data_IF_883449283123
#
_entry.id   IF_883449283123
#
_cell.length_a   1.000
_cell.length_b   1.000
_cell.length_c   1.000
_cell.angle_alpha   90.00
_cell.angle_beta   90.00
_cell.angle_gamma   90.00
#
_symmetry.space_group_name_H-M   'P 1'
#
loop_
_entity.id
_entity.type
_entity.pdbx_description
1 polymer ?
#
# COMPACT_ATOMS: atom_id res chain seq x y z
N UNK A 1 18.95 -0.56 5.40
CA UNK A 1 19.90 0.36 6.29
C UNK A 1 20.47 -0.38 7.16
N UNK A 2 21.84 -0.23 7.38
CA UNK A 2 22.65 -1.11 8.81
C UNK A 2 22.54 -0.17 10.06
N UNK A 3 22.99 -0.50 11.26
CA UNK A 3 22.63 0.16 12.45
C UNK A 3 23.73 1.04 12.09
N UNK A 4 25.30 1.07 11.76
CA UNK A 4 25.50 2.14 11.38
C UNK A 4 25.25 3.10 10.24
N UNK A 5 24.63 2.99 9.74
CA UNK A 5 23.62 3.88 8.45
C UNK A 5 22.30 4.75 8.99
N UNK A 6 21.93 3.92 10.48
CA UNK A 6 20.86 4.72 11.33
C UNK A 6 21.59 5.39 12.45
N UNK A 7 22.83 5.19 13.15
CA UNK A 7 23.58 5.96 13.85
C UNK A 7 23.91 6.77 13.55
N UNK A 8 24.56 6.91 11.96
CA UNK A 8 25.24 8.31 11.56
C UNK A 8 24.04 8.99 10.80
N UNK A 9 22.92 8.95 10.52
CA UNK A 9 21.68 9.90 10.82
C UNK A 9 21.22 10.64 11.53
N UNK A 10 21.12 9.81 12.64
CA UNK A 10 20.49 10.28 14.47
C UNK A 10 22.06 11.24 15.07
N UNK A 11 23.39 11.18 14.64
CA UNK A 11 24.08 11.43 15.16
C UNK A 11 24.37 11.09 16.44
N UNK A 12 24.11 9.53 16.55
CA UNK A 12 24.48 8.94 17.91
C UNK A 12 26.09 8.00 17.40
N UNK A 13 26.50 7.53 18.57
CA UNK A 13 27.67 6.33 18.66
C UNK A 13 26.50 5.48 18.13
N UNK A 14 27.38 4.15 17.53
CA UNK A 14 26.97 2.91 17.05
C UNK A 14 26.60 1.99 18.24
N UNK A 15 27.16 2.07 19.18
CA UNK A 15 26.80 1.53 20.57
C UNK A 15 25.96 1.96 21.34
N UNK A 16 25.54 3.30 21.14
CA UNK A 16 24.17 3.61 21.81
C UNK A 16 22.91 3.36 21.01
N UNK A 17 23.17 3.18 19.82
CA UNK A 17 22.19 2.83 18.37
C UNK A 17 21.62 1.35 18.93
N UNK A 18 22.62 0.96 19.60
CA UNK A 18 22.75 -0.73 19.62
C UNK A 18 22.09 -0.76 20.80
N UNK A 19 22.70 -0.26 22.18
CA UNK A 19 22.06 -0.53 23.41
C UNK A 19 20.39 0.21 23.72
N UNK A 20 19.96 1.07 22.58
CA UNK A 20 18.29 1.03 22.29
C UNK A 20 18.02 0.17 21.78
N UNK A 21 17.96 -0.51 20.66
CA UNK A 21 17.47 -1.85 19.60
C UNK A 21 17.77 -2.90 20.65
N UNK A 22 18.75 -3.39 21.62
CA UNK A 22 18.62 -4.28 22.70
C UNK A 22 18.29 -3.81 23.87
N UNK A 23 17.10 -2.48 23.83
CA UNK A 23 16.46 -2.32 24.72
C UNK A 23 16.88 -2.25 26.41
N UNK A 24 18.36 -1.85 26.29
CA UNK A 24 19.61 -1.94 27.22
C UNK A 24 19.28 0.00 27.94
N UNK A 25 19.09 0.31 27.53
CA UNK A 25 18.64 2.32 27.34
C UNK A 25 17.33 2.89 27.03
N UNK A 26 16.79 3.05 27.89
CA UNK A 26 15.45 4.37 27.58
C UNK A 26 15.17 5.28 26.88
N UNK A 27 14.28 5.19 25.96
CA UNK A 27 14.16 5.66 24.46
C UNK A 27 13.32 7.21 25.27
N UNK A 28 13.59 8.46 24.89
CA UNK A 28 13.05 9.20 25.02
C UNK A 28 12.16 9.36 23.63
N UNK A 29 10.41 9.82 23.46
CA UNK A 29 9.58 10.21 22.70
C UNK A 29 10.23 10.98 21.60
N UNK A 30 11.21 12.09 21.84
CA UNK A 30 12.02 12.79 20.81
C UNK A 30 12.13 11.95 19.78
N UNK A 31 13.77 11.03 20.65
CA UNK A 31 14.37 10.56 19.91
C UNK A 31 13.65 9.04 19.38
N UNK A 32 12.64 8.54 19.89
CA UNK A 32 12.18 7.80 18.98
C UNK A 32 11.13 8.55 17.92
N UNK A 33 10.58 9.42 18.08
CA UNK A 33 10.16 9.88 16.71
C UNK A 33 11.26 10.11 15.10
N UNK A 34 12.46 10.61 16.22
CA UNK A 34 13.61 11.15 15.10
C UNK A 34 13.81 9.42 14.40
N UNK A 35 14.00 8.47 15.18
CA UNK A 35 14.41 7.16 14.62
C UNK A 35 12.85 6.52 13.55
N UNK A 36 11.64 7.20 14.09
CA UNK A 36 10.70 6.29 13.39
C UNK A 36 10.86 7.39 11.82
N UNK A 37 10.88 8.76 12.18
CA UNK A 37 11.40 9.90 10.61
C UNK A 37 12.80 9.20 9.52
N UNK A 38 13.31 8.58 10.23
CA UNK A 38 14.52 8.22 9.19
C UNK A 38 14.31 6.58 8.82
N UNK A 39 13.68 5.74 9.77
CA UNK A 39 13.11 4.43 9.42
C UNK A 39 11.39 4.47 8.67
N UNK A 40 11.32 5.96 8.04
CA UNK A 40 9.70 6.21 7.21
C UNK A 40 8.72 5.63 7.80
N UNK A 41 8.43 5.14 9.37
CA UNK A 41 7.24 4.28 10.12
C UNK A 41 6.69 5.78 11.58
N UNK A 42 5.83 5.35 11.63
CA UNK A 42 5.30 6.31 12.86
C UNK A 42 6.26 6.08 14.20
N UNK A 43 6.52 6.42 14.92
CA UNK A 43 7.18 5.99 16.52
C UNK A 43 5.60 4.87 17.59
N UNK A 44 4.66 4.76 17.05
CA UNK A 44 3.00 3.78 17.35
C UNK A 44 4.05 2.67 17.08
N UNK A 45 4.61 2.32 15.61
CA UNK A 45 4.56 1.58 14.82
C UNK A 45 6.10 0.47 15.81
N UNK A 46 6.92 1.56 16.08
CA UNK A 46 8.19 0.91 16.34
C UNK A 46 7.52 0.46 18.14
N UNK A 47 6.83 1.22 18.48
CA UNK A 47 6.32 0.93 19.87
C UNK A 47 5.41 -0.60 20.14
N UNK A 48 4.82 -0.73 18.92
CA UNK A 48 4.13 -1.64 19.02
C UNK A 48 4.45 -3.28 18.70
N UNK A 49 6.30 -3.15 18.67
CA UNK A 49 6.94 -4.49 18.17
C UNK A 49 6.65 -5.19 17.85
N UNK A 50 5.87 -4.46 16.05
CA UNK A 50 5.21 -5.58 15.40
C UNK A 50 6.79 -5.34 14.38
N UNK A 51 7.43 -6.78 14.42
CA UNK A 51 7.82 -7.50 13.25
C UNK A 51 7.52 -6.92 11.85
N UNK A 52 7.53 -5.57 10.99
CA UNK A 52 6.78 -5.41 10.29
C UNK A 52 8.49 -5.64 9.67
N UNK A 53 7.76 -6.82 8.65
CA UNK A 53 8.51 -7.50 7.75
C UNK A 53 8.23 -6.58 6.31
N UNK A 54 8.85 -4.91 6.41
CA UNK A 54 8.44 -4.67 4.91
C UNK A 54 8.81 -5.56 3.73
N UNK A 55 7.71 -5.63 3.03
CA UNK A 55 8.12 -6.25 1.79
C UNK A 55 8.75 -5.47 1.10
N UNK A 56 10.33 -6.09 1.07
CA UNK A 56 11.04 -4.84 0.28
C UNK A 56 10.97 -4.96 -1.18
N UNK A 57 10.52 -3.64 -1.54
CA UNK A 57 9.89 -4.47 -3.06
C UNK A 57 11.39 -4.42 -3.59
N UNK A 58 11.11 -5.87 -4.54
CA UNK A 58 12.32 -6.56 -4.87
C UNK A 58 13.05 -4.57 -5.80
N UNK A 59 14.14 -4.14 -5.42
CA UNK A 59 15.26 -3.19 -6.57
C UNK A 59 15.51 -3.73 -7.54
N UNK A 60 14.93 -3.84 -8.33
CA UNK A 60 15.43 -3.90 -9.76
C UNK A 60 14.25 -2.57 -10.48
N UNK A 61 15.02 -1.65 -10.92
CA UNK A 61 14.54 -0.86 -11.79
C UNK A 61 13.30 0.26 -10.94
N UNK A 62 13.60 0.90 -10.71
CA UNK A 62 12.78 2.39 -10.20
C UNK A 62 11.06 2.38 -10.75
N UNK A 63 10.98 2.00 -11.60
CA UNK A 63 9.94 1.62 -12.44
C UNK A 63 8.54 1.39 -11.80
N UNK A 64 8.07 2.34 -11.31
CA UNK A 64 6.71 1.77 -10.77
C UNK A 64 5.40 1.46 -11.87
N UNK A 65 5.94 1.52 -13.25
CA UNK A 65 5.02 0.47 -13.78
C UNK A 65 5.24 -0.85 -13.93
N UNK A 66 6.39 -1.49 -13.13
CA UNK A 66 6.91 -2.85 -13.44
C UNK A 66 6.50 -3.52 -12.40
N UNK A 67 5.52 -4.33 -12.49
CA UNK A 67 5.47 -5.27 -11.78
C UNK A 67 6.08 -7.27 -11.80
N UNK A 68 7.09 -6.87 -10.93
CA UNK A 68 7.91 -8.24 -10.42
C UNK A 68 6.17 -9.04 -9.82
N UNK A 69 6.50 -10.46 -9.23
CA UNK A 69 6.58 -11.36 -8.46
C UNK A 69 6.46 -10.63 -7.23
N UNK A 70 5.30 -11.12 -6.42
CA UNK A 70 5.65 -10.52 -4.79
C UNK A 70 6.19 -11.76 -4.56
N UNK A 71 7.82 -11.40 -3.16
CA UNK A 71 8.23 -12.43 -2.77
C UNK A 71 7.70 -12.44 -1.35
N UNK A 72 6.51 -13.67 -1.25
CA UNK A 72 5.54 -13.49 -0.09
C UNK A 72 5.98 -14.90 0.62
N UNK A 73 6.17 -14.79 2.45
CA UNK A 73 6.36 -16.48 2.26
C UNK A 73 5.23 -17.76 1.88
N UNK A 74 5.54 -18.39 1.66
CA UNK A 74 4.74 -19.73 1.45
C UNK A 74 3.16 -19.63 2.12
N UNK A 75 3.35 -19.14 3.36
CA UNK A 75 1.95 -19.12 4.71
C UNK A 75 1.45 -17.65 3.87
N UNK A 76 1.78 -16.71 3.24
CA UNK A 76 1.20 -15.70 2.98
C UNK A 76 0.77 -15.71 1.44
N UNK A 77 1.71 -16.24 0.89
CA UNK A 77 1.11 -16.86 -0.93
C UNK A 77 -0.07 -17.45 -0.65
N UNK A 78 -0.72 -18.84 0.09
CA UNK A 78 -1.51 -19.62 0.85
C UNK A 78 -2.88 -19.05 1.24
N UNK A 79 -2.45 -18.00 1.71
CA UNK A 79 -3.50 -17.14 2.56
C UNK A 79 -4.35 -16.12 1.42
N UNK A 80 -3.55 -15.56 0.67
CA UNK A 80 -3.90 -15.07 -0.72
C UNK A 80 -5.39 -15.96 -1.39
N UNK A 81 -4.79 -17.61 -1.46
CA UNK A 81 -5.56 -17.73 -2.31
C UNK A 81 -7.07 -18.44 -1.90
N UNK A 82 -6.50 -18.80 -0.72
CA UNK A 82 -7.83 -19.19 0.40
C UNK A 82 -8.88 -18.06 1.10
N UNK A 83 -7.89 -17.18 1.12
CA UNK A 83 -8.98 -15.63 1.31
C UNK A 83 -9.51 -15.43 -0.27
N UNK A 84 -9.43 -15.63 -1.24
CA UNK A 84 -9.58 -14.68 -1.95
C UNK A 84 -10.95 -16.12 -2.70
N UNK A 85 -10.84 -17.12 -2.14
CA UNK A 85 -11.45 -18.25 -2.69
C UNK A 85 -13.09 -18.22 -2.04
N UNK A 86 -12.49 -18.41 -0.53
CA UNK A 86 -13.32 -18.67 0.49
C UNK A 86 -13.59 -17.47 1.39
N UNK A 87 -13.45 -16.47 1.56
CA UNK A 87 -13.44 -15.28 2.17
C UNK A 87 -12.53 -15.28 3.32
N UNK A 88 -12.52 -14.01 3.80
CA UNK A 88 -12.17 -14.60 5.69
C UNK A 88 -12.30 -14.71 6.69
N UNK A 89 -13.57 -15.16 6.32
CA UNK A 89 -14.28 -15.91 7.59
C UNK A 89 -14.31 -17.03 7.38
N UNK A 90 -14.73 -17.76 6.17
CA UNK A 90 -14.35 -19.46 5.40
C UNK A 90 -13.05 -19.84 6.14
N UNK A 91 -12.21 -19.27 5.91
CA UNK A 91 -10.90 -19.84 5.86
C UNK A 91 -10.69 -20.21 7.33
N UNK A 92 -9.65 -21.38 7.49
CA UNK A 92 -9.48 -21.75 8.97
C UNK A 92 -7.40 -21.89 8.50
N UNK A 93 -6.60 -22.06 9.67
CA UNK A 93 -5.25 -21.94 9.78
C UNK A 93 -4.86 -22.92 9.31
N UNK A 94 -5.76 -23.70 9.38
CA UNK A 94 -5.94 -25.62 8.93
C UNK A 94 -5.95 -25.32 7.78
N UNK A 95 -6.73 -24.90 6.87
CA UNK A 95 -6.96 -24.54 5.50
C UNK A 95 -5.57 -24.20 4.89
N UNK A 96 -5.46 -22.70 5.25
CA UNK A 96 -3.98 -22.29 4.89
C UNK A 96 -2.82 -23.06 4.87
N UNK A 97 -2.96 -23.74 6.47
CA UNK A 97 -1.43 -24.58 6.45
C UNK A 97 -1.26 -25.72 5.43
N UNK A 98 -2.51 -26.31 5.00
CA UNK A 98 -2.63 -27.22 4.32
C UNK A 98 -2.17 -26.95 2.83
N UNK A 99 -2.59 -25.40 2.47
CA UNK A 99 -2.35 -24.91 1.08
C UNK A 99 -1.03 -24.81 1.03
N UNK A 100 -0.13 -24.37 1.81
CA UNK A 100 1.61 -23.97 2.23
C UNK A 100 2.16 -25.06 2.07
N UNK A 101 1.73 -26.26 2.30
CA UNK A 101 2.44 -27.68 2.03
C UNK A 101 3.13 -27.66 3.41
N UNK A 102 2.49 -26.83 4.76
CA UNK A 102 2.95 -27.33 6.28
C UNK A 102 1.97 -27.36 7.57
N UNK A 103 2.48 -27.83 8.14
CA UNK A 103 1.69 -28.93 9.64
C UNK A 103 0.95 -27.43 10.35
N UNK A 104 -0.22 -27.68 10.97
CA UNK A 104 -0.93 -26.59 11.39
C UNK A 104 -0.40 -26.24 12.55
N UNK A 105 0.80 -27.21 13.22
CA UNK A 105 1.96 -26.48 14.59
C UNK A 105 3.11 -25.41 13.72
N UNK A 106 3.39 -26.08 12.64
CA UNK A 106 4.15 -25.14 11.65
C UNK A 106 3.79 -23.80 11.41
N UNK A 107 2.22 -23.88 11.13
CA UNK A 107 1.39 -21.97 10.34
C UNK A 107 2.00 -21.08 11.78
N UNK A 108 1.73 -21.64 13.01
CA UNK A 108 1.68 -20.67 14.28
C UNK A 108 3.00 -20.51 14.60
N UNK A 109 4.06 -20.51 13.99
CA UNK A 109 5.31 -20.51 14.17
C UNK A 109 5.49 -18.78 13.02
N UNK A 110 5.07 -18.99 12.00
CA UNK A 110 4.82 -17.76 11.26
C UNK A 110 3.98 -16.88 11.75
N UNK A 111 2.76 -17.14 11.87
CA UNK A 111 1.92 -16.52 11.78
C UNK A 111 0.64 -16.99 13.28
N UNK A 112 0.57 -15.71 14.16
CA UNK A 112 -0.41 -16.66 15.30
C UNK A 112 -1.57 -16.38 15.55
N UNK A 113 -2.36 -15.73 14.50
CA UNK A 113 -3.93 -15.97 14.16
C UNK A 113 -3.97 -15.57 12.54
N UNK A 114 -5.66 -16.01 12.08
CA UNK A 114 -5.56 -15.52 11.04
C UNK A 114 -6.04 -13.83 10.67
N UNK A 115 -5.90 -13.36 11.97
CA UNK A 115 -5.80 -11.54 11.86
C UNK A 115 -4.56 -11.57 11.37
N UNK A 116 -3.26 -12.04 11.88
CA UNK A 116 -2.14 -11.34 11.63
C UNK A 116 -1.87 -11.98 10.13
N UNK A 117 -2.46 -13.27 9.87
CA UNK A 117 -2.28 -12.91 8.26
C UNK A 117 -2.80 -12.28 7.27
N UNK A 118 -4.09 -11.96 7.92
CA UNK A 118 -5.24 -10.64 7.13
C UNK A 118 -4.70 -9.48 7.27
N UNK A 119 -3.93 -9.07 8.34
CA UNK A 119 -2.98 -7.74 8.35
C UNK A 119 -2.26 -7.82 7.62
N UNK A 120 -0.95 -8.64 7.13
CA UNK A 120 0.11 -8.78 6.49
C UNK A 120 -0.44 -8.64 4.82
N UNK A 121 -1.21 -9.31 4.53
CA UNK A 121 -1.85 -8.99 3.42
C UNK A 121 -2.70 -7.49 2.86
N UNK A 122 -2.94 -6.64 3.90
CA UNK A 122 -3.24 -5.44 3.54
C UNK A 122 -2.18 -4.41 3.74
N UNK A 123 -1.07 -4.97 4.77
CA UNK A 123 0.62 -4.15 4.67
C UNK A 123 1.14 -4.10 2.98
N UNK A 124 1.10 -5.56 2.48
CA UNK A 124 1.54 -5.31 1.07
C UNK A 124 0.64 -4.54 0.14
N UNK A 125 -0.22 -5.26 0.11
CA UNK A 125 -1.16 -3.91 -0.92
C UNK A 125 -1.12 -2.88 -0.15
N UNK A 126 -1.14 -2.14 0.73
CA UNK A 126 -1.28 -0.51 1.00
C UNK A 126 0.20 -0.29 0.65
N UNK A 127 1.39 -0.71 1.03
CA UNK A 127 2.90 -0.59 0.42
C UNK A 127 3.15 -0.35 -0.71
N UNK A 128 2.11 -1.11 -1.91
CA UNK A 128 2.36 -1.50 -2.68
C UNK A 128 1.60 0.06 -3.16
N UNK A 129 0.81 0.03 -2.87
CA UNK A 129 -0.30 1.73 -3.31
C UNK A 129 0.96 2.79 -3.01
N UNK A 130 0.87 3.06 -2.07
CA UNK A 130 1.70 4.26 -0.97
C UNK A 130 3.38 4.29 -2.67
N UNK A 131 4.05 2.98 -2.34
CA UNK A 131 4.81 3.70 -3.14
C UNK A 131 4.92 4.06 -4.58
N UNK A 132 3.79 3.30 -5.53
CA UNK A 132 4.14 3.76 -6.78
C UNK A 132 3.05 4.56 -6.78
N UNK A 133 2.51 5.51 -5.93
CA UNK A 133 1.68 6.39 -5.99
C UNK A 133 2.72 7.49 -5.97
N UNK A 134 3.41 7.41 -5.36
CA UNK A 134 4.21 8.22 -4.65
C UNK A 134 5.40 8.74 -6.21
N UNK A 135 5.71 7.07 -6.36
CA UNK A 135 6.69 7.66 -7.80
C UNK A 135 6.12 8.09 -8.76
N UNK A 136 4.98 7.32 -9.04
CA UNK A 136 4.20 8.23 -10.12
C UNK A 136 4.04 9.75 -10.30
N UNK A 137 3.54 10.33 -8.56
CA UNK A 137 3.73 11.58 -8.40
C UNK A 137 4.55 12.55 -8.40
N UNK A 138 5.98 11.84 -8.64
CA UNK A 138 6.93 12.53 -8.39
C UNK A 138 7.51 12.31 -10.24
N UNK A 139 6.94 11.78 -10.71
CA UNK A 139 7.42 11.60 -12.42
C UNK A 139 7.36 13.43 -13.54
N UNK A 140 6.46 13.76 -12.32
CA UNK A 140 5.84 14.90 -13.15
C UNK A 140 5.77 16.13 -12.20
N UNK A 141 6.48 17.18 -12.56
CA UNK A 141 6.32 18.22 -11.26
C UNK A 141 4.35 19.20 -11.53
N UNK A 142 4.05 18.93 -12.85
CA UNK A 142 2.79 19.61 -13.28
C UNK A 142 1.65 18.62 -12.50
N UNK A 143 0.47 19.30 -12.12
CA UNK A 143 -0.17 19.02 -10.96
C UNK A 143 -1.05 18.25 -12.16
N UNK A 144 -1.68 18.21 -13.18
CA UNK A 144 -2.53 17.48 -14.17
C UNK A 144 -2.30 16.23 -14.56
N UNK A 145 -0.92 16.29 -14.87
CA UNK A 145 0.22 14.87 -15.57
C UNK A 145 0.39 14.14 -14.06
N UNK A 146 0.95 14.79 -13.13
CA UNK A 146 1.15 13.93 -11.75
C UNK A 146 -0.58 13.30 -11.60
N UNK A 147 -1.35 13.76 -11.13
CA UNK A 147 -2.34 13.55 -10.95
C UNK A 147 -2.87 12.25 -11.94
N UNK A 148 -2.91 12.41 -13.30
CA UNK A 148 -3.37 11.08 -14.30
C UNK A 148 -2.19 9.93 -14.09
N UNK A 149 -1.04 10.08 -14.03
CA UNK A 149 -0.27 9.42 -13.37
C UNK A 149 -0.26 8.36 -12.02
N UNK A 150 -0.68 9.15 -10.82
CA UNK A 150 -1.19 8.40 -9.64
C UNK A 150 -2.05 7.84 -10.01
N UNK A 151 -3.70 8.00 -10.82
CA UNK A 151 -4.59 7.36 -10.77
C UNK A 151 -3.80 6.07 -12.08
N UNK A 152 -3.10 6.21 -12.97
CA UNK A 152 -2.41 4.92 -13.61
C UNK A 152 -2.26 4.37 -12.39
N UNK A 153 -0.97 4.66 -11.25
CA UNK A 153 -0.67 3.63 -11.14
C UNK A 153 -1.38 2.85 -9.41
N UNK A 154 -2.67 3.62 -9.73
CA UNK A 154 -3.60 3.29 -8.19
C UNK A 154 -4.34 1.95 -9.32
N UNK A 155 -4.87 2.21 -10.80
CA UNK A 155 -5.21 1.22 -11.09
C UNK A 155 -4.30 0.07 -12.37
N UNK A 156 -3.26 0.38 -11.99
CA UNK A 156 -2.40 -1.06 -12.39
C UNK A 156 -1.79 -1.58 -11.17
N UNK A 157 -1.99 -1.23 -9.93
CA UNK A 157 -1.49 -1.85 -8.70
C UNK A 157 -3.14 -2.82 -8.44
N UNK A 158 -3.95 -2.23 -8.57
CA UNK A 158 -5.76 -3.26 -8.71
C UNK A 158 -6.00 -3.93 -9.66
N UNK A 159 -4.95 -4.49 -10.84
CA UNK A 159 -5.05 -5.24 -11.99
C UNK A 159 -3.81 -6.19 -11.94
N UNK A 160 -2.90 -5.49 -11.55
CA UNK A 160 -1.72 -6.61 -10.98
C UNK A 160 -1.63 -7.21 -10.05
N UNK A 161 -1.90 -6.72 -8.74
CA UNK A 161 -2.42 -7.19 -7.86
C UNK A 161 -3.95 -7.26 -6.86
N UNK A 162 -4.57 -8.20 -8.04
CA UNK A 162 -5.93 -8.16 -8.26
C UNK A 162 -6.10 -9.23 -6.93
N UNK A 163 -5.74 -9.90 -6.71
CA UNK A 163 -6.31 -11.09 -5.71
C UNK A 163 -5.83 -10.16 -4.09
N UNK A 164 -5.07 -9.61 -3.65
CA UNK A 164 -4.51 -8.79 -2.89
C UNK A 164 -5.69 -7.64 -2.37
N UNK A 165 -6.24 -6.91 -3.88
CA UNK A 165 -6.71 -6.09 -3.77
C UNK A 165 -8.50 -6.10 -3.73
N UNK A 166 -8.39 -7.26 -4.09
CA UNK A 166 -9.99 -8.14 -3.75
C UNK A 166 -10.28 -8.67 -2.00
N UNK A 167 -9.08 -9.31 -1.44
CA UNK A 167 -9.01 -9.12 -0.64
C UNK A 167 -9.41 -7.82 0.06
N UNK A 168 -8.19 -6.77 -0.09
CA UNK A 168 -8.36 -5.70 0.61
C UNK A 168 -9.83 -4.87 0.39
N UNK A 169 -10.33 -4.91 -0.54
CA UNK A 169 -11.54 -4.30 -0.97
C UNK A 169 -13.05 -4.83 -0.25
N UNK A 170 -12.49 -6.58 0.17
CA UNK A 170 -14.04 -7.11 1.00
C UNK A 170 -13.98 -7.49 2.37
N UNK A 171 -12.36 -7.54 2.64
CA UNK A 171 -12.47 -7.85 3.99
C UNK A 171 -12.15 -6.77 5.15
N UNK A 172 -12.29 -5.51 5.02
CA UNK A 172 -11.99 -4.29 5.98
C UNK A 172 -12.49 -4.27 6.76
N UNK A 173 -13.69 -4.82 6.87
CA UNK A 173 -14.68 -4.77 7.91
C UNK A 173 -14.34 -6.34 9.03
N UNK A 174 -13.18 -6.83 8.34
CA UNK A 174 -12.89 -8.47 9.19
C UNK A 174 -11.23 -8.14 10.02
N UNK A 175 -10.83 -6.94 9.65
CA UNK A 175 -9.91 -6.37 10.63
C UNK A 175 -10.39 -5.94 11.85
N UNK A 176 -9.49 -6.66 13.11
CA UNK A 176 -9.64 -6.16 14.85
C UNK A 176 -8.86 -4.37 14.56
N UNK A 177 -9.49 -3.87 15.90
CA UNK A 177 -8.60 -2.55 16.58
C UNK A 177 -7.43 -3.56 17.49
N UNK A 178 -6.32 -3.08 17.02
CA UNK A 178 -5.87 -1.81 16.90
C UNK A 178 -5.77 -1.72 15.28
N UNK A 179 -5.76 -2.43 13.91
CA UNK A 179 -4.93 -2.56 12.97
C UNK A 179 -6.39 -2.47 12.11
N UNK A 180 -7.50 -2.12 11.94
CA UNK A 180 -8.57 -1.87 11.15
C UNK A 180 -8.23 -0.01 11.79
N UNK A 181 -7.81 0.23 12.49
CA UNK A 181 -7.59 1.95 12.39
C UNK A 181 -6.50 2.44 11.65
N UNK A 182 -5.65 1.38 11.87
CA UNK A 182 -4.88 1.83 11.58
C UNK A 182 -4.49 1.59 9.75
N UNK A 183 -4.93 0.30 9.13
CA UNK A 183 -5.47 0.38 7.78
C UNK A 183 -6.29 1.94 7.18
N UNK A 184 -7.59 1.72 7.95
CA UNK A 184 -8.00 2.87 7.69
C UNK A 184 -7.31 4.29 7.56
N UNK A 185 -6.48 4.58 8.51
CA UNK A 185 -5.68 5.59 8.26
C UNK A 185 -4.49 5.56 6.96
N UNK A 186 -3.97 4.14 6.77
CA UNK A 186 -3.00 4.17 6.13
C UNK A 186 -4.22 4.56 4.36
N UNK A 187 -5.27 4.16 4.08
CA UNK A 187 -5.97 4.62 3.04
C UNK A 187 -6.30 5.86 2.94
N UNK A 188 -6.63 6.58 4.07
CA UNK A 188 -6.75 8.14 4.28
C UNK A 188 -5.88 8.57 3.11
N UNK A 189 -4.83 8.24 3.70
CA UNK A 189 -2.80 9.01 3.45
C UNK A 189 -3.21 8.69 1.98
N UNK A 190 -3.65 8.20 1.65
CA UNK A 190 -3.90 7.82 -0.53
C UNK A 190 -4.39 8.92 -0.95
N UNK A 191 -5.75 8.45 -0.23
CA UNK A 191 -7.07 9.75 -0.61
C UNK A 191 -6.10 11.33 -0.77
N UNK A 192 -5.72 11.40 0.87
CA UNK A 192 -5.41 12.90 0.92
C UNK A 192 -3.93 12.83 0.03
N UNK A 193 -3.18 12.40 -0.62
CA UNK A 193 -1.91 12.76 -1.29
C UNK A 193 -3.04 12.88 -2.70
N UNK A 194 -3.72 12.28 -3.11
CA UNK A 194 -4.70 12.49 -4.18
C UNK A 194 -5.33 13.82 -4.42
N UNK A 195 -5.93 14.46 -3.30
CA UNK A 195 -6.56 15.08 -3.16
C UNK A 195 -5.67 16.49 -2.88
N UNK A 196 -4.71 15.87 -2.42
CA UNK A 196 -3.27 17.38 -2.47
C UNK A 196 -3.20 17.51 -3.88
N UNK A 197 -2.44 16.93 -4.91
CA UNK A 197 -2.07 17.23 -6.31
C UNK A 197 -3.34 18.32 -6.93
N UNK A 198 -4.58 17.21 -6.94
CA UNK A 198 -5.86 17.68 -6.69
C UNK A 198 -5.75 18.99 -6.88
N UNK A 199 -5.59 19.47 -5.65
CA UNK A 199 -5.77 20.88 -5.25
C UNK A 199 -4.94 22.17 -6.12
N UNK A 200 -3.50 21.59 -6.05
CA UNK A 200 -2.66 22.43 -7.19
C UNK A 200 -2.92 22.13 -8.07
N UNK A 201 -4.16 21.68 -8.96
CA UNK A 201 -4.61 21.77 -10.60
C UNK A 201 -5.67 22.31 -10.59
N UNK A 202 -6.61 22.67 -9.65
CA UNK A 202 -7.65 23.59 -8.80
C UNK A 202 -7.27 24.34 -9.15
N UNK A 203 -6.14 25.38 -8.00
CA UNK A 203 -5.97 26.42 -7.76
C UNK A 203 -5.24 26.95 -9.39
N UNK A 204 -4.44 26.35 -10.20
CA UNK A 204 -3.89 26.63 -11.74
C UNK A 204 -5.07 26.81 -12.27
N UNK A 205 -6.09 26.64 -12.31
CA UNK A 205 -7.57 26.84 -13.16
C UNK A 205 -7.64 25.95 -13.85
N UNK A 206 -6.67 24.34 -14.09
CA UNK A 206 -6.40 23.18 -15.11
C UNK A 206 -7.69 22.30 -14.52
N UNK A 207 -8.38 21.77 -13.35
CA UNK A 207 -9.35 21.20 -12.81
C UNK A 207 -10.26 22.24 -12.76
N UNK A 208 -11.82 21.96 -13.15
CA UNK A 208 -13.11 22.87 -12.87
C UNK A 208 -14.06 22.35 -12.31
N UNK A 209 -14.05 20.75 -12.05
CA UNK A 209 -14.83 20.39 -11.18
C UNK A 209 -15.11 21.02 -9.72
N UNK A 210 -16.44 21.07 -9.59
CA UNK A 210 -17.18 21.93 -8.39
C UNK A 210 -16.76 21.16 -7.14
N UNK A 211 -16.20 20.04 -7.74
CA UNK A 211 -16.08 19.55 -5.68
C UNK A 211 -15.28 18.47 -6.34
N UNK A 212 -14.03 19.07 -5.99
CA UNK A 212 -12.74 18.27 -6.59
C UNK A 212 -12.65 17.18 -5.17
N UNK A 213 -12.78 17.17 -4.12
CA UNK A 213 -12.65 16.04 -3.28
C UNK A 213 -13.49 14.83 -3.33
N UNK A 214 -14.74 15.11 -3.51
CA UNK A 214 -15.81 13.58 -3.85
C UNK A 214 -15.72 13.31 -5.51
N UNK A 215 -15.19 13.91 -6.21
CA UNK A 215 -14.53 13.95 -7.81
C UNK A 215 -13.48 12.78 -7.76
N UNK A 216 -12.29 12.98 -6.59
CA UNK A 216 -10.96 12.33 -5.89
C UNK A 216 -11.36 11.43 -5.45
N UNK A 217 -12.31 11.53 -4.65
CA UNK A 217 -12.91 10.06 -3.93
C UNK A 217 -13.73 9.05 -4.92
N UNK A 218 -14.39 9.44 -5.86
CA UNK A 218 -15.40 8.94 -7.05
C UNK A 218 -14.09 8.05 -7.98
N UNK A 219 -13.04 9.13 -7.82
CA UNK A 219 -12.27 8.23 -8.80
C UNK A 219 -11.23 7.01 -8.45
N UNK A 220 -11.02 7.10 -6.93
CA UNK A 220 -10.16 6.05 -5.77
C UNK A 220 -10.98 5.07 -5.94
N UNK A 221 -12.26 5.31 -5.61
CA UNK A 221 -13.42 4.16 -5.67
C UNK A 221 -13.74 3.29 -6.97
N UNK A 222 -13.49 3.80 -7.81
CA UNK A 222 -13.64 3.20 -9.24
C UNK A 222 -12.62 2.15 -9.31
N UNK A 223 -11.33 2.86 -9.10
CA UNK A 223 -10.21 2.28 -9.39
C UNK A 223 -10.13 0.69 -8.21
N UNK A 224 -10.29 1.30 -6.92
CA UNK A 224 -10.31 0.17 -6.38
C UNK A 224 -11.51 -0.75 -6.22
N UNK A 225 -12.53 -0.66 -7.38
CA UNK A 225 -13.64 -1.49 -7.96
C UNK A 225 -13.26 -2.59 -8.94
N UNK A 226 -12.14 -2.07 -9.76
CA UNK A 226 -11.09 -2.99 -10.79
C UNK A 226 -10.99 -4.60 -10.09
N UNK A 227 -10.85 -5.06 -9.10
CA UNK A 227 -11.08 -6.29 -8.64
C UNK A 227 -12.20 -7.28 -9.36
N UNK A 228 -12.84 -6.63 -8.39
CA UNK A 228 -14.30 -7.36 -9.20
C UNK A 228 -15.24 -7.71 -10.66
N UNK A 229 -14.07 -6.91 -11.49
CA UNK A 229 -14.68 -7.26 -12.92
C UNK A 229 -13.50 -7.34 -14.03
N UNK A 230 -12.37 -7.20 -13.22
CA UNK A 230 -11.19 -7.09 -14.76
C UNK A 230 -10.66 -8.55 -14.40
N UNK A 231 -10.27 -8.80 -15.15
CA UNK A 231 -9.90 -10.44 -15.73
C UNK A 231 -8.38 -10.76 -15.93
N UNK A 232 -7.33 -11.42 -15.26
CA UNK A 232 -6.24 -11.57 -16.08
C UNK A 232 -6.67 -12.48 -17.72
N UNK A 233 -6.18 -12.00 -18.87
CA UNK A 233 -6.16 -12.22 -19.97
C UNK A 233 -7.50 -12.39 -20.83
N UNK A 234 -8.23 -10.85 -20.04
CA UNK A 234 -9.23 -10.45 -20.66
C UNK A 234 -9.28 -9.67 -21.97
N UNK A 235 -10.13 -9.18 -22.33
CA UNK A 235 -9.82 -8.17 -23.68
C UNK A 235 -8.98 -7.14 -23.85
N UNK A 236 -8.78 -6.64 -22.41
CA UNK A 236 -8.00 -5.68 -22.15
C UNK A 236 -6.54 -5.91 -21.15
N UNK A 237 -5.59 -5.38 -21.52
CA UNK A 237 -4.03 -5.19 -20.64
C UNK A 237 -4.34 -4.60 -19.34
N UNK A 238 -4.12 -4.62 -18.49
CA UNK A 238 -3.97 -3.49 -16.83
C UNK A 238 -3.00 -2.09 -17.37
N UNK A 239 -2.27 -1.81 -18.25
CA UNK A 239 -1.89 -0.97 -18.99
C UNK A 239 -2.96 -0.33 -20.11
N UNK A 240 -3.39 -0.84 -20.48
CA UNK A 240 -5.29 -0.26 -21.61
C UNK A 240 -6.19 0.33 -20.63
N UNK A 241 -6.42 -0.66 -19.32
CA UNK A 241 -7.75 -0.78 -18.43
C UNK A 241 -6.82 0.82 -17.47
N UNK A 242 -5.40 1.08 -17.22
CA UNK A 242 -4.95 2.49 -16.25
C UNK A 242 -5.08 3.45 -17.19
N UNK A 243 -5.02 3.19 -18.32
CA UNK A 243 -4.38 4.63 -19.79
C UNK A 243 -5.79 5.30 -19.52
N UNK A 244 -7.16 4.17 -19.63
CA UNK A 244 -8.53 4.53 -20.09
C UNK A 244 -9.21 5.15 -18.80
N UNK A 245 -8.82 4.65 -17.22
CA UNK A 245 -8.91 5.33 -15.63
C UNK A 245 -8.36 6.73 -15.88
N UNK A 246 -7.39 7.11 -16.53
CA UNK A 246 -6.40 7.90 -16.12
C UNK A 246 -7.24 9.21 -16.86
N UNK A 247 -7.72 8.81 -18.25
CA UNK A 247 -8.47 9.95 -18.92
C UNK A 247 -9.86 9.58 -18.11
N UNK A 248 -10.46 8.93 -17.93
CA UNK A 248 -11.97 9.45 -17.23
C UNK A 248 -11.79 9.80 -16.01
N UNK A 249 -10.48 9.80 -15.59
CA UNK A 249 -9.98 10.67 -14.51
C UNK A 249 -10.11 12.54 -14.71
N UNK A 250 -9.25 12.26 -15.32
CA UNK A 250 -9.24 13.94 -15.94
C UNK A 250 -10.54 14.59 -16.56
N UNK A 251 -11.10 13.52 -16.92
CA UNK A 251 -12.78 14.39 -17.79
C UNK A 251 -13.57 14.31 -16.31
N UNK A 252 -13.96 13.40 -15.41
CA UNK A 252 -14.24 13.88 -14.08
C UNK A 252 -13.92 14.70 -13.42
N UNK A 253 -12.12 15.22 -13.48
CA UNK A 253 -11.70 16.81 -12.70
C UNK A 253 -12.43 17.91 -13.56
N UNK A 254 -13.09 17.86 -15.01
CA UNK A 254 -13.36 18.59 -16.18
C UNK A 254 -11.86 19.52 -16.43
N UNK A 255 -11.07 18.47 -16.67
CA UNK A 255 -10.15 18.74 -17.29
C UNK A 255 -9.95 18.48 -18.96
N UNK A 256 -10.05 20.25 -19.80
CA UNK A 256 -10.01 20.02 -20.64
C UNK A 256 -9.12 19.74 -21.21
N UNK A 257 -8.59 19.05 -22.20
CA UNK A 257 -7.37 19.17 -23.26
C UNK A 257 -8.14 19.87 -24.55
N UNK A 258 -6.88 21.02 -24.52
CA UNK A 258 -7.09 22.00 -25.88
C UNK A 258 -6.39 21.16 -27.19
N UNK A 259 -7.93 20.95 -27.52
CA UNK A 259 -7.22 20.18 -29.18
C UNK A 259 -6.96 20.96 -29.97
N UNK A 260 -5.50 21.21 -29.96
CA UNK A 260 -4.94 22.15 -30.91
C UNK A 260 -5.03 21.85 -32.40
#
# INVERSE_FOLDING_TARGET
MTLRDLAGRLEVSVGTMSAIENNKVAVTVERLNAVAAVLGVTAGALLAGDTFVRPTPARGDDDWRHFADLDLDPVLAAAVEVFTETGYHGATMRVVAGAAGISVAGIYHHYRSKQQLLVALFDVMMTEVHWRMSAAADENPHPVPSFALMVEALALCHTHRRDLAFIAATEMRSLEEPDRTRVADSRRRVQQHLDFVAADAVAAGEFTTPNPHNTGRAIATMCMALPYWYSPGGPQSPAEVAAEYAELALAMMGHRVQQN
#
